data_IF_215184405060
#
_entry.id   IF_215184405060
#
_cell.length_a   1.000
_cell.length_b   1.000
_cell.length_c   1.000
_cell.angle_alpha   90.00
_cell.angle_beta   90.00
_cell.angle_gamma   90.00
#
_symmetry.space_group_name_H-M   'P 1'
#
loop_
_entity.id
_entity.type
_entity.pdbx_description
1 polymer ?
#
# COMPACT_ATOMS: atom_id res chain seq x y z
N UNK A 1 0.80 66.61 -4.85
CA UNK A 1 0.76 65.16 -3.76
C UNK A 1 -0.80 64.22 -4.52
N UNK A 2 -1.38 63.90 -5.86
CA UNK A 2 -1.92 63.45 -6.54
C UNK A 2 -1.56 62.21 -7.36
N UNK A 3 -0.56 62.52 -7.72
CA UNK A 3 0.34 61.78 -8.51
C UNK A 3 1.02 60.45 -7.83
N UNK A 4 1.21 60.43 -6.69
CA UNK A 4 1.88 59.58 -6.05
C UNK A 4 1.45 58.27 -5.33
N UNK A 5 0.30 58.88 -5.07
CA UNK A 5 -0.91 57.83 -4.19
C UNK A 5 -1.04 56.97 -5.71
N UNK A 6 -1.72 57.10 -6.84
CA UNK A 6 -2.25 56.67 -8.10
C UNK A 6 -0.76 55.13 -8.47
N UNK A 7 0.34 55.56 -8.11
CA UNK A 7 1.50 54.82 -8.09
C UNK A 7 1.27 53.16 -7.58
N UNK A 8 1.36 53.87 -5.89
CA UNK A 8 1.05 53.06 -5.31
C UNK A 8 -0.07 51.75 -4.87
N UNK A 9 -1.33 52.35 -5.48
CA UNK A 9 -2.63 51.60 -5.58
C UNK A 9 -2.11 50.74 -6.80
N UNK A 10 -1.85 51.32 -7.63
CA UNK A 10 -1.41 49.84 -8.65
C UNK A 10 -0.72 48.82 -8.52
N UNK A 11 0.57 49.15 -7.50
CA UNK A 11 1.68 47.89 -7.06
C UNK A 11 0.73 47.56 -6.42
N UNK A 12 -0.06 47.49 -5.25
CA UNK A 12 -1.04 46.92 -4.23
C UNK A 12 -1.85 46.29 -4.44
N UNK A 13 -2.57 46.59 -5.94
CA UNK A 13 -3.60 45.85 -7.12
C UNK A 13 -2.40 44.77 -7.40
N UNK A 14 -1.55 45.12 -8.33
CA UNK A 14 -1.09 44.31 -8.55
C UNK A 14 -0.40 42.83 -7.95
N UNK A 15 0.10 43.44 -6.64
CA UNK A 15 0.67 42.75 -5.92
C UNK A 15 -0.68 41.26 -4.81
N UNK A 16 -1.82 41.80 -4.82
CA UNK A 16 -2.82 41.23 -4.25
C UNK A 16 -3.77 40.24 -5.47
N UNK A 17 -3.39 40.60 -6.99
CA UNK A 17 -3.78 39.72 -8.03
C UNK A 17 -2.43 39.00 -8.03
N UNK A 18 -1.18 39.14 -7.89
CA UNK A 18 -0.05 38.12 -7.62
C UNK A 18 -0.50 37.12 -7.15
N UNK A 19 -0.77 37.60 -5.53
CA UNK A 19 -0.67 36.73 -4.43
C UNK A 19 -1.92 35.31 -4.81
N UNK A 20 -3.42 36.57 -5.61
CA UNK A 20 -4.73 35.65 -5.65
C UNK A 20 -4.18 34.12 -6.87
N UNK A 21 -3.43 34.59 -8.08
CA UNK A 21 -2.92 33.87 -8.34
C UNK A 21 -2.35 32.78 -8.26
N UNK A 22 -1.49 33.43 -7.27
CA UNK A 22 -0.22 32.13 -6.90
C UNK A 22 -1.13 31.68 -5.57
N UNK A 23 -2.46 31.99 -5.16
CA UNK A 23 -3.33 31.34 -3.97
C UNK A 23 -3.99 30.32 -4.91
N UNK A 24 -4.27 30.46 -5.97
CA UNK A 24 -4.97 29.34 -7.22
C UNK A 24 -4.27 28.34 -8.15
N UNK A 25 -2.58 28.31 -7.81
CA UNK A 25 -1.48 27.64 -8.56
C UNK A 25 -0.90 27.04 -7.58
N UNK A 26 -1.21 27.32 -6.49
CA UNK A 26 -0.98 26.65 -4.82
C UNK A 26 -1.70 25.66 -4.36
N UNK A 27 -3.04 25.68 -4.88
CA UNK A 27 -3.73 24.54 -4.29
C UNK A 27 -2.93 22.81 -5.43
N UNK A 28 -2.07 22.60 -4.28
CA UNK A 28 -1.62 21.50 -4.55
C UNK A 28 -2.60 19.99 -5.18
N UNK A 29 -2.02 19.90 -6.00
CA UNK A 29 -2.26 18.57 -7.17
C UNK A 29 -2.14 18.14 -6.00
N UNK A 30 -2.91 17.49 -4.95
CA UNK A 30 -3.88 16.42 -4.37
C UNK A 30 -3.17 15.86 -5.40
N UNK A 31 -2.42 14.12 -5.08
CA UNK A 31 -1.73 13.51 -5.71
C UNK A 31 -3.65 12.20 -5.80
N UNK A 32 -4.39 13.09 -6.26
CA UNK A 32 -5.60 12.23 -7.11
C UNK A 32 -5.28 12.16 -8.70
N UNK A 33 -5.33 10.92 -8.81
CA UNK A 33 -5.05 10.05 -9.82
C UNK A 33 -3.96 9.81 -10.62
N UNK A 34 -2.85 9.08 -9.52
CA UNK A 34 -2.10 7.84 -10.20
C UNK A 34 -2.84 6.64 -10.41
N UNK A 35 -3.29 6.42 -11.48
CA UNK A 35 -4.35 5.40 -11.94
C UNK A 35 -3.79 4.12 -10.49
N UNK A 36 -4.99 3.52 -10.48
CA UNK A 36 -5.17 2.90 -9.33
C UNK A 36 -4.10 1.48 -9.97
N UNK A 37 -3.40 1.23 -8.76
CA UNK A 37 -2.25 0.18 -8.64
C UNK A 37 -3.76 -0.91 -9.16
N UNK A 38 -3.90 -1.29 -10.25
CA UNK A 38 -4.65 -2.25 -10.42
C UNK A 38 -4.31 -3.76 -11.01
N UNK A 39 -4.07 -4.64 -9.97
CA UNK A 39 -3.71 -6.04 -10.82
C UNK A 39 -4.72 -6.39 -11.23
N UNK A 40 -4.94 -6.37 -12.92
CA UNK A 40 -5.14 -6.67 -14.15
C UNK A 40 -6.25 -8.00 -13.65
N UNK A 41 -7.22 -8.34 -14.09
CA UNK A 41 -8.47 -9.46 -13.80
C UNK A 41 -8.06 -10.70 -12.99
N UNK A 42 -8.01 -12.01 -13.10
CA UNK A 42 -8.27 -12.92 -12.11
C UNK A 42 -7.29 -14.04 -12.50
N UNK A 43 -6.03 -13.14 -13.62
CA UNK A 43 -5.08 -14.18 -13.87
C UNK A 43 -4.08 -14.05 -12.72
N UNK A 44 -3.51 -15.16 -13.15
CA UNK A 44 -2.58 -15.32 -11.94
C UNK A 44 -0.91 -14.17 -12.41
N UNK A 45 -0.87 -13.43 -11.53
CA UNK A 45 0.12 -12.15 -11.56
C UNK A 45 1.41 -12.56 -11.33
N UNK A 46 2.46 -12.94 -12.13
CA UNK A 46 3.66 -13.10 -12.00
C UNK A 46 4.67 -12.11 -11.25
N UNK A 47 5.36 -12.45 -10.28
CA UNK A 47 6.09 -11.47 -10.07
C UNK A 47 7.86 -11.50 -9.64
N UNK A 48 8.78 -11.75 -10.58
CA UNK A 48 10.29 -11.68 -10.86
C UNK A 48 10.45 -11.61 -8.98
N UNK A 49 11.12 -13.23 -9.01
CA UNK A 49 11.54 -13.56 -8.20
C UNK A 49 13.10 -13.12 -8.01
N UNK A 50 13.86 -12.07 -8.65
CA UNK A 50 14.81 -11.94 -8.72
C UNK A 50 14.63 -10.42 -8.17
N UNK A 51 15.31 -10.24 -6.95
CA UNK A 51 14.74 -9.36 -5.96
C UNK A 51 16.04 -8.09 -5.41
N UNK A 52 16.43 -7.61 -6.30
CA UNK A 52 17.82 -6.65 -6.18
C UNK A 52 17.64 -5.95 -4.86
N UNK A 53 18.66 -5.90 -3.95
CA UNK A 53 18.79 -5.19 -2.51
C UNK A 53 20.05 -4.10 -2.56
N UNK A 54 20.14 -2.58 -2.16
CA UNK A 54 21.09 -2.46 -2.51
C UNK A 54 21.14 -1.44 -1.32
N UNK A 55 22.64 -1.80 -0.22
CA UNK A 55 22.97 -0.54 0.65
C UNK A 55 22.95 0.70 0.38
N UNK A 56 22.08 2.14 0.94
CA UNK A 56 22.15 2.94 0.40
C UNK A 56 23.72 3.76 -0.41
N UNK A 57 24.32 3.53 0.65
CA UNK A 57 25.66 4.30 0.16
C UNK A 57 26.43 3.11 -0.29
N UNK A 58 26.06 2.55 -1.45
CA UNK A 58 26.91 1.68 -2.10
C UNK A 58 26.27 1.97 -3.47
N UNK A 59 25.59 2.86 -3.66
CA UNK A 59 24.44 3.28 -4.76
C UNK A 59 25.51 3.68 -5.82
N UNK A 60 26.31 4.88 -5.68
CA UNK A 60 27.35 6.17 -6.24
C UNK A 60 28.17 4.93 -6.64
N UNK A 61 28.82 4.44 -5.55
CA UNK A 61 29.81 3.43 -6.48
C UNK A 61 30.13 2.34 -7.68
N UNK A 62 28.56 1.58 -7.17
CA UNK A 62 27.90 1.00 -7.77
C UNK A 62 27.69 1.34 -9.35
N UNK A 63 27.11 2.93 -9.60
CA UNK A 63 27.03 3.56 -11.11
C UNK A 63 28.30 3.48 -11.65
N UNK A 64 29.31 4.70 -10.95
CA UNK A 64 30.57 4.47 -11.75
C UNK A 64 31.38 3.39 -12.44
N UNK A 65 31.25 2.08 -11.05
CA UNK A 65 31.95 1.32 -11.49
C UNK A 65 31.31 0.53 -13.01
N UNK A 66 30.15 0.68 -12.93
CA UNK A 66 30.18 -0.20 -14.27
C UNK A 66 28.98 0.54 -15.50
N UNK A 67 29.80 1.40 -15.85
CA UNK A 67 29.60 2.57 -16.89
C UNK A 67 28.40 3.16 -17.17
N UNK A 68 27.54 3.35 -16.06
CA UNK A 68 26.44 3.96 -15.96
C UNK A 68 26.05 5.55 -15.85
N UNK A 69 27.61 6.08 -16.24
CA UNK A 69 27.95 7.21 -16.55
C UNK A 69 26.62 8.17 -16.68
N UNK A 70 25.65 7.79 -17.73
CA UNK A 70 24.64 8.43 -18.38
C UNK A 70 23.96 8.85 -17.04
N UNK A 71 23.76 7.97 -15.79
CA UNK A 71 22.65 8.29 -15.05
C UNK A 71 23.08 8.87 -13.90
N UNK A 72 23.86 10.42 -13.76
CA UNK A 72 25.03 11.00 -12.80
C UNK A 72 23.98 11.58 -11.78
N UNK A 73 22.76 11.76 -11.70
CA UNK A 73 22.00 11.85 -11.08
C UNK A 73 20.99 11.13 -10.08
N UNK A 74 21.66 9.74 -9.89
CA UNK A 74 20.90 8.38 -9.13
C UNK A 74 20.89 8.76 -8.18
N UNK A 75 19.63 9.01 -6.71
CA UNK A 75 19.93 8.81 -5.32
C UNK A 75 19.17 7.39 -5.10
N UNK A 76 18.72 6.73 -5.75
CA UNK A 76 18.11 5.48 -5.15
C UNK A 76 18.32 4.15 -6.47
N UNK A 77 18.10 3.54 -5.65
CA UNK A 77 18.10 1.86 -6.77
C UNK A 77 16.77 2.18 -7.36
N UNK A 78 15.72 2.38 -6.99
CA UNK A 78 14.70 2.89 -7.58
C UNK A 78 14.42 4.03 -9.10
N UNK A 79 15.53 4.87 -8.65
CA UNK A 79 15.71 5.81 -10.18
C UNK A 79 16.60 5.16 -10.93
N UNK A 80 17.91 4.36 -10.94
CA UNK A 80 17.95 3.78 -11.93
C UNK A 80 17.09 2.47 -12.55
N UNK A 81 15.99 1.82 -11.86
CA UNK A 81 15.60 1.38 -12.58
C UNK A 81 14.36 1.78 -13.44
N UNK A 82 13.87 3.53 -13.09
CA UNK A 82 13.42 4.08 -13.86
C UNK A 82 13.50 4.95 -14.83
N UNK A 83 15.14 4.87 -14.74
CA UNK A 83 15.76 5.39 -16.00
C UNK A 83 15.95 4.44 -17.16
N UNK A 84 16.80 3.47 -16.43
CA UNK A 84 16.34 2.39 -17.33
C UNK A 84 14.97 2.32 -18.50
N UNK A 85 14.51 2.03 -17.49
CA UNK A 85 12.73 1.60 -18.08
C UNK A 85 12.69 3.18 -18.95
N UNK A 86 13.03 4.29 -18.30
CA UNK A 86 12.58 4.86 -19.20
C UNK A 86 13.21 5.33 -20.49
N UNK A 87 14.87 4.69 -20.35
CA UNK A 87 15.61 4.92 -21.76
C UNK A 87 14.78 3.65 -22.65
N UNK A 88 13.91 2.92 -22.27
CA UNK A 88 13.54 2.08 -22.96
C UNK A 88 12.39 2.39 -23.45
N UNK A 89 12.36 2.49 -25.25
CA UNK A 89 11.36 3.10 -25.73
C UNK A 89 9.83 1.98 -25.84
N UNK A 90 8.79 2.49 -25.66
CA UNK A 90 7.61 1.85 -25.18
C UNK A 90 7.03 1.09 -26.47
N UNK A 91 6.80 -0.13 -26.86
CA UNK A 91 5.82 -1.18 -27.65
C UNK A 91 6.32 -2.50 -28.00
N UNK A 92 7.16 -2.90 -27.62
CA UNK A 92 7.65 -4.69 -27.52
C UNK A 92 7.90 -5.27 -26.37
N UNK A 93 8.19 -6.22 -26.42
CA UNK A 93 8.47 -7.57 -25.55
C UNK A 93 10.28 -7.74 -25.05
N UNK A 94 11.14 -6.82 -26.19
CA UNK A 94 12.49 -6.75 -26.21
C UNK A 94 12.83 -5.99 -24.59
N UNK A 95 12.48 -5.09 -24.42
CA UNK A 95 12.86 -4.25 -23.15
C UNK A 95 12.68 -4.75 -21.85
N UNK A 96 11.28 -6.10 -22.15
CA UNK A 96 11.23 -6.49 -20.42
C UNK A 96 12.43 -7.32 -20.60
N UNK A 97 12.78 -8.30 -21.18
CA UNK A 97 13.82 -8.96 -21.43
C UNK A 97 15.08 -8.60 -20.92
N UNK A 98 15.12 -7.36 -22.01
CA UNK A 98 16.48 -6.35 -21.11
C UNK A 98 16.37 -5.94 -19.38
N UNK A 99 15.47 -5.36 -18.99
CA UNK A 99 15.28 -5.21 -17.69
C UNK A 99 15.45 -6.16 -16.71
N UNK A 100 14.80 -7.28 -16.95
CA UNK A 100 14.68 -8.36 -16.07
C UNK A 100 16.39 -9.28 -16.51
N UNK A 101 16.96 -8.99 -17.65
CA UNK A 101 18.01 -9.67 -17.61
C UNK A 101 19.04 -8.56 -16.51
N UNK A 102 19.20 -7.34 -16.60
CA UNK A 102 19.48 -6.09 -15.81
C UNK A 102 19.38 -6.65 -14.61
N UNK A 103 18.50 -7.40 -14.00
CA UNK A 103 18.03 -7.42 -12.53
C UNK A 103 18.36 -8.44 -11.71
N UNK A 104 18.76 -9.75 -13.30
CA UNK A 104 19.60 -10.51 -12.90
C UNK A 104 20.89 -10.85 -12.63
N UNK A 105 21.59 -10.23 -13.69
CA UNK A 105 22.85 -9.69 -13.70
C UNK A 105 23.26 -9.16 -12.19
N UNK A 106 22.15 -8.09 -11.88
CA UNK A 106 22.72 -7.26 -11.09
C UNK A 106 22.48 -8.21 -9.63
N UNK A 107 21.53 -9.15 -9.73
CA UNK A 107 21.48 -9.47 -8.40
C UNK A 107 22.79 -10.70 -8.46
N UNK A 108 23.26 -10.70 -9.30
CA UNK A 108 24.89 -11.88 -9.26
C UNK A 108 25.70 -10.96 -8.87
N UNK A 109 25.46 -9.60 -9.49
CA UNK A 109 26.92 -8.87 -8.81
C UNK A 109 27.12 -8.69 -7.48
N UNK A 110 25.77 -8.44 -6.71
CA UNK A 110 25.50 -8.20 -5.50
C UNK A 110 26.16 -9.15 -4.25
N UNK A 111 25.51 -10.66 -4.85
CA UNK A 111 25.49 -11.68 -4.30
C UNK A 111 27.39 -12.10 -4.21
N UNK A 112 27.61 -11.38 -5.30
CA UNK A 112 29.44 -12.10 -5.55
C UNK A 112 30.05 -11.10 -4.67
N UNK A 113 29.47 -9.41 -4.77
CA UNK A 113 30.37 -8.22 -3.82
C UNK A 113 29.74 -8.03 -3.16
N UNK A 114 28.54 -8.50 -1.96
CA UNK A 114 28.40 -8.05 -0.96
C UNK A 114 28.86 -9.25 0.15
N UNK A 115 29.79 -8.24 0.98
CA UNK A 115 31.32 -8.25 2.08
C UNK A 115 30.01 -8.91 3.27
N UNK A 116 29.23 -8.75 3.34
CA UNK A 116 27.89 -9.30 4.52
C UNK A 116 26.89 -10.15 4.33
N UNK A 117 26.58 -10.25 2.90
CA UNK A 117 25.22 -11.61 2.74
C UNK A 117 24.09 -10.62 3.14
N UNK A 118 23.95 -9.47 3.87
CA UNK A 118 22.06 -8.68 4.46
C UNK A 118 21.91 -8.21 2.70
N UNK A 119 22.28 -8.43 1.66
CA UNK A 119 21.47 -7.61 0.96
C UNK A 119 20.77 -9.18 0.02
N UNK A 120 20.86 -10.33 -0.27
CA UNK A 120 20.65 -11.44 -0.34
C UNK A 120 19.67 -12.36 0.85
N UNK A 121 19.99 -12.11 2.10
CA UNK A 121 19.33 -11.78 3.23
C UNK A 121 17.63 -11.34 3.31
N UNK A 122 18.12 -10.10 2.91
CA UNK A 122 16.85 -9.39 2.81
C UNK A 122 15.57 -9.75 1.82
N UNK A 123 16.38 -9.48 0.56
CA UNK A 123 15.77 -10.03 -0.55
C UNK A 123 15.00 -11.58 -0.18
N UNK A 124 15.40 -12.56 -0.12
CA UNK A 124 15.18 -13.95 0.28
C UNK A 124 14.38 -14.15 1.54
N UNK A 125 14.27 -13.56 2.14
CA UNK A 125 13.48 -13.19 3.61
C UNK A 125 11.80 -12.52 2.86
N UNK A 126 11.97 -11.57 2.07
CA UNK A 126 10.70 -11.31 1.57
C UNK A 126 9.55 -11.84 0.81
N UNK A 127 10.74 -12.07 -0.18
CA UNK A 127 10.21 -13.32 -0.79
C UNK A 127 9.45 -14.42 -0.16
N UNK A 128 10.16 -15.16 0.62
CA UNK A 128 9.96 -16.19 1.73
C UNK A 128 8.69 -15.39 2.60
N UNK A 129 8.72 -14.60 2.84
CA UNK A 129 7.72 -14.04 3.74
C UNK A 129 6.25 -13.83 3.39
N UNK A 130 6.45 -13.14 1.86
CA UNK A 130 5.04 -13.30 0.68
C UNK A 130 4.99 -14.65 0.25
N UNK A 131 5.33 -15.84 0.23
CA UNK A 131 4.86 -16.76 0.20
C UNK A 131 4.24 -17.77 1.66
N UNK A 132 4.97 -17.46 2.59
CA UNK A 132 4.35 -17.47 3.94
C UNK A 132 2.87 -17.21 3.86
N UNK A 133 2.22 -15.88 4.34
CA UNK A 133 1.81 -15.07 4.10
C UNK A 133 0.23 -15.54 3.12
N UNK A 134 0.67 -16.17 1.81
CA UNK A 134 -0.38 -17.25 1.33
C UNK A 134 -0.85 -18.52 1.94
N UNK A 135 -0.20 -18.89 2.48
CA UNK A 135 -0.56 -20.45 3.45
C UNK A 135 -1.27 -19.58 5.07
N UNK A 136 -0.73 -18.52 5.41
CA UNK A 136 -1.23 -18.18 6.57
C UNK A 136 -2.64 -17.47 6.65
N UNK A 137 -2.87 -16.89 5.54
CA UNK A 137 -3.70 -15.98 5.41
C UNK A 137 -5.19 -17.22 4.47
N UNK A 138 -4.86 -18.58 3.98
CA UNK A 138 -5.81 -19.29 3.47
C UNK A 138 -6.58 -18.98 2.44
N UNK A 139 -5.91 -17.85 1.49
CA UNK A 139 -6.50 -17.44 0.34
C UNK A 139 -6.87 -18.52 -0.95
N UNK A 140 -7.50 -18.82 -1.22
CA UNK A 140 -8.65 -20.26 -2.19
C UNK A 140 -7.57 -19.82 -3.54
N UNK A 141 -7.32 -18.85 -3.76
CA UNK A 141 -6.88 -18.42 -5.28
C UNK A 141 -5.55 -17.59 -5.27
N UNK A 142 -4.57 -17.93 -5.21
CA UNK A 142 -3.44 -18.18 -5.68
C UNK A 142 -3.07 -17.23 -6.87
N UNK A 143 -3.65 -15.43 -6.41
CA UNK A 143 -2.90 -14.44 -7.94
C UNK A 143 -1.87 -13.98 -7.53
N UNK A 144 -0.57 -13.92 -6.85
CA UNK A 144 0.64 -13.43 -6.52
C UNK A 144 0.98 -14.80 -6.54
N UNK A 145 2.07 -15.03 -8.18
CA UNK A 145 3.18 -15.96 -7.98
C UNK A 145 4.51 -15.63 -8.22
N UNK A 146 5.04 -16.02 -7.45
CA UNK A 146 6.33 -15.24 -6.92
C UNK A 146 7.25 -16.61 -7.86
N UNK A 147 8.19 -16.66 -9.06
CA UNK A 147 9.08 -17.01 -9.24
C UNK A 147 9.91 -16.66 -10.41
N UNK A 148 10.71 -17.36 -10.99
CA UNK A 148 12.32 -16.82 -11.61
C UNK A 148 11.80 -16.90 -13.04
N UNK A 149 12.43 -16.03 -14.15
CA UNK A 149 12.72 -16.06 -15.48
C UNK A 149 12.82 -17.14 -15.97
N UNK A 150 14.23 -18.20 -15.65
CA UNK A 150 14.35 -19.73 -15.97
C UNK A 150 12.96 -20.58 -15.91
N UNK A 151 11.92 -20.05 -15.17
CA UNK A 151 10.69 -21.04 -15.38
C UNK A 151 9.69 -20.84 -15.99
N UNK A 152 9.70 -19.74 -16.27
CA UNK A 152 8.61 -18.95 -17.59
C UNK A 152 9.21 -18.23 -17.93
N UNK A 153 8.27 -18.06 -19.45
CA UNK A 153 8.62 -16.75 -20.65
C UNK A 153 8.41 -15.62 -19.93
N UNK A 154 9.40 -14.65 -20.31
CA UNK A 154 10.05 -13.56 -19.47
C UNK A 154 8.32 -12.87 -19.83
N UNK A 155 7.32 -12.66 -21.10
CA UNK A 155 6.49 -11.87 -21.15
C UNK A 155 5.08 -11.92 -20.48
N UNK A 156 5.64 -13.52 -19.72
CA UNK A 156 4.15 -13.67 -18.58
C UNK A 156 4.68 -12.85 -17.26
N UNK A 157 6.09 -12.03 -16.75
CA UNK A 157 6.13 -11.29 -16.22
C UNK A 157 5.15 -9.86 -16.07
N UNK A 158 4.65 -9.93 -14.98
CA UNK A 158 3.78 -8.68 -14.51
C UNK A 158 4.39 -7.36 -14.31
N UNK A 159 5.07 -8.16 -12.87
CA UNK A 159 6.02 -7.12 -12.00
C UNK A 159 7.39 -7.40 -11.38
N UNK A 160 7.69 -6.78 -11.51
CA UNK A 160 9.56 -6.77 -10.37
C UNK A 160 9.75 -5.83 -9.38
N UNK A 161 10.81 -6.37 -8.65
CA UNK A 161 10.65 -5.37 -7.35
C UNK A 161 11.99 -4.86 -7.81
N UNK A 162 12.65 -3.60 -6.83
CA UNK A 162 13.78 -3.60 -6.28
C UNK A 162 13.98 -2.86 -5.38
N UNK A 163 15.12 -3.02 -4.66
CA UNK A 163 15.22 -2.27 -2.86
C UNK A 163 15.89 -1.57 -2.52
N UNK A 164 16.66 -0.94 -1.30
CA UNK A 164 17.37 -0.01 -0.57
C UNK A 164 17.36 -0.51 0.32
N UNK A 165 18.41 -0.40 1.53
CA UNK A 165 18.18 -0.37 3.00
C UNK A 165 19.41 0.86 3.48
N UNK A 166 19.43 1.22 4.58
CA UNK A 166 20.50 1.58 4.83
C UNK A 166 20.33 1.50 6.66
N UNK A 167 21.57 1.43 7.41
CA UNK A 167 21.53 1.28 9.00
C UNK A 167 21.38 2.29 9.61
N UNK A 168 20.65 2.34 10.07
CA UNK A 168 20.24 3.04 11.46
C UNK A 168 20.84 2.73 12.87
N UNK A 169 20.32 3.83 14.00
CA UNK A 169 21.47 3.30 15.08
C UNK A 169 20.35 2.49 15.71
N UNK A 170 21.56 1.25 16.80
CA UNK A 170 20.68 0.65 17.44
C UNK A 170 20.88 -0.86 16.91
N UNK A 171 21.23 -1.02 15.87
CA UNK A 171 21.46 -2.13 14.96
C UNK A 171 20.04 -2.31 13.98
N UNK A 172 19.51 -0.91 13.93
CA UNK A 172 17.96 -1.09 12.89
C UNK A 172 18.60 -0.80 11.71
N UNK A 173 17.97 -0.98 10.86
CA UNK A 173 17.52 -0.76 9.22
C UNK A 173 16.11 0.16 8.78
N UNK A 174 16.48 1.35 8.21
CA UNK A 174 15.31 1.48 7.32
C UNK A 174 15.29 0.52 5.88
N UNK A 175 14.09 0.58 5.38
CA UNK A 175 14.28 -0.94 4.27
C UNK A 175 13.26 -0.07 3.34
N UNK A 176 13.73 0.53 1.89
CA UNK A 176 12.21 1.17 0.98
C UNK A 176 12.55 -0.63 -0.45
N UNK A 177 11.32 -0.13 -1.12
CA UNK A 177 11.43 -1.48 -1.87
C UNK A 177 10.16 -1.28 -2.75
N UNK A 178 10.56 -0.92 -3.64
CA UNK A 178 9.35 -0.36 -5.23
C UNK A 178 8.80 -1.91 -6.04
N UNK A 179 8.01 -1.87 -6.24
CA UNK A 179 7.05 -2.87 -6.57
C UNK A 179 6.61 -1.75 -8.19
N UNK A 180 6.94 -2.30 -9.49
CA UNK A 180 6.87 -2.00 -10.55
C UNK A 180 5.85 -2.76 -11.55
N UNK A 181 5.31 -2.65 -12.03
CA UNK A 181 4.54 -3.11 -13.49
C UNK A 181 5.26 -2.83 -14.49
N UNK A 182 5.89 -4.06 -15.09
CA UNK A 182 6.69 -3.96 -16.10
C UNK A 182 6.03 -3.26 -17.37
N UNK A 183 4.77 -3.50 -17.73
CA UNK A 183 4.02 -2.93 -18.89
C UNK A 183 3.94 -1.92 -18.98
N UNK A 184 3.23 -1.32 -17.91
CA UNK A 184 2.94 0.19 -17.73
C UNK A 184 3.88 0.89 -17.15
N UNK A 185 4.69 0.57 -16.42
CA UNK A 185 5.95 1.55 -15.41
C UNK A 185 5.27 1.95 -14.79
N UNK A 186 4.07 1.87 -13.87
CA UNK A 186 3.24 1.58 -12.69
C UNK A 186 4.08 1.88 -11.64
N UNK A 187 4.60 2.17 -10.58
CA UNK A 187 5.06 1.59 -9.61
C UNK A 187 4.39 2.06 -8.08
N UNK A 188 4.70 1.34 -6.91
CA UNK A 188 4.45 1.62 -6.03
C UNK A 188 5.69 1.40 -4.99
N UNK A 189 5.89 2.39 -3.66
CA UNK A 189 7.16 2.36 -2.96
C UNK A 189 6.65 1.87 -1.64
N UNK A 190 7.12 1.14 -0.85
CA UNK A 190 6.95 0.65 0.26
C UNK A 190 8.17 1.02 1.20
N UNK A 191 8.29 1.19 2.77
CA UNK A 191 9.00 1.34 3.46
C UNK A 191 8.60 1.28 4.52
N UNK A 192 10.12 0.44 5.73
CA UNK A 192 9.47 -0.14 7.06
C UNK A 192 11.09 0.24 7.51
N UNK A 193 11.10 0.69 8.97
CA UNK A 193 11.80 0.53 9.64
C UNK A 193 11.72 -0.23 11.30
N UNK A 194 13.08 -0.53 11.38
CA UNK A 194 13.26 -1.68 13.00
C UNK A 194 14.75 -2.50 13.28
N UNK A 195 14.43 -3.62 13.28
CA UNK A 195 15.19 -4.84 13.43
C UNK A 195 14.74 -5.74 11.80
N UNK A 196 15.76 -5.82 11.33
CA UNK A 196 15.94 -6.44 10.06
C UNK A 196 14.59 -7.62 9.65
N UNK A 197 14.35 -8.60 10.86
CA UNK A 197 13.13 -9.44 10.68
C UNK A 197 11.72 -8.63 10.78
N UNK A 198 11.66 -7.48 11.36
CA UNK A 198 10.25 -6.73 11.17
C UNK A 198 9.94 -6.29 10.16
N UNK A 199 11.35 -5.51 9.82
CA UNK A 199 11.15 -4.47 8.36
C UNK A 199 10.55 -5.33 7.28
N UNK A 200 11.10 -6.84 7.20
CA UNK A 200 10.42 -7.56 5.94
C UNK A 200 9.63 -7.63 6.21
N UNK A 201 9.29 -8.29 7.65
CA UNK A 201 8.24 -8.90 7.32
C UNK A 201 6.79 -7.44 6.80
N UNK A 202 6.85 -6.60 7.77
CA UNK A 202 6.02 -5.67 7.36
C UNK A 202 6.24 -4.94 5.82
N UNK A 203 7.36 -4.82 5.34
CA UNK A 203 6.87 -4.91 3.57
C UNK A 203 6.48 -5.91 2.76
N UNK A 204 6.85 -7.36 3.62
CA UNK A 204 6.00 -8.27 2.52
C UNK A 204 4.47 -8.33 2.96
N UNK A 205 4.03 -7.67 3.92
CA UNK A 205 2.81 -7.98 4.58
C UNK A 205 2.27 -6.61 3.66
N UNK A 206 2.89 -5.49 3.19
CA UNK A 206 1.96 -4.01 2.44
C UNK A 206 1.88 -4.79 1.23
N UNK A 207 3.72 -5.28 0.68
CA UNK A 207 2.78 -5.50 -0.70
C UNK A 207 2.38 -6.79 -1.11
N UNK A 208 2.12 -8.04 0.09
CA UNK A 208 1.03 -9.06 -0.17
C UNK A 208 -0.47 -8.07 -0.32
N UNK A 209 -0.73 -7.38 0.67
CA UNK A 209 -2.03 -6.39 0.73
C UNK A 209 -2.11 -5.76 -0.53
N UNK A 210 -1.22 -4.92 -0.75
CA UNK A 210 -1.55 -4.42 -2.51
C UNK A 210 -2.25 -5.56 -3.30
N UNK A 211 -1.63 -6.73 -3.44
CA UNK A 211 -2.13 -7.30 -4.52
C UNK A 211 -3.23 -8.21 -4.11
N UNK A 212 -3.41 -8.18 -3.28
CA UNK A 212 -4.67 -9.45 -2.73
C UNK A 212 -5.58 -8.39 -1.75
N UNK A 213 -5.76 -7.38 -1.71
CA UNK A 213 -6.67 -6.32 -1.19
C UNK A 213 -7.71 -5.96 -2.29
N UNK A 214 -8.94 -5.70 -2.55
CA UNK A 214 -9.60 -5.78 -3.84
C UNK A 214 -9.57 -4.63 -4.33
N UNK A 215 -9.89 -3.86 -5.30
CA UNK A 215 -11.47 -3.19 -5.83
C UNK A 215 -12.10 -4.57 -6.36
N UNK A 216 -13.20 -4.90 -5.69
CA UNK A 216 -13.26 -6.26 -5.94
C UNK A 216 -14.43 -6.14 -7.21
N UNK A 217 -14.67 -7.09 -8.21
CA UNK A 217 -16.11 -7.43 -9.12
C UNK A 217 -17.07 -8.12 -8.34
N UNK A 218 -18.61 -7.43 -8.71
CA UNK A 218 -19.71 -6.91 -8.08
C UNK A 218 -20.12 -8.56 -7.19
N UNK A 219 -20.00 -9.49 -8.08
CA UNK A 219 -20.45 -11.10 -7.48
C UNK A 219 -19.85 -11.56 -6.72
N UNK A 220 -18.84 -11.64 -6.08
CA UNK A 220 -17.68 -12.36 -4.77
C UNK A 220 -17.99 -11.34 -3.63
N UNK A 221 -18.25 -10.30 -3.81
CA UNK A 221 -17.83 -9.58 -2.52
C UNK A 221 -19.71 -8.99 -2.48
N UNK A 222 -20.20 -9.13 -1.59
CA UNK A 222 -21.50 -8.29 -1.51
C UNK A 222 -21.23 -6.99 -0.88
N UNK A 223 -20.36 -6.48 -0.30
CA UNK A 223 -19.85 -5.23 0.16
C UNK A 223 -19.18 -4.42 -1.08
N UNK A 224 -19.15 -4.86 -2.40
CA UNK A 224 -18.74 -4.48 -3.83
C UNK A 224 -18.81 -2.79 -3.65
N UNK A 225 -20.23 -2.65 -3.62
CA UNK A 225 -20.70 -1.64 -3.54
C UNK A 225 -21.06 -0.48 -2.40
N UNK A 226 -20.76 -1.03 -1.22
CA UNK A 226 -20.47 -0.54 0.06
C UNK A 226 -19.03 -0.49 0.58
N UNK A 227 -18.64 0.90 0.94
CA UNK A 227 -17.50 1.06 1.76
C UNK A 227 -18.07 0.37 3.32
N UNK A 228 -16.52 0.15 3.88
CA UNK A 228 -16.69 -0.19 5.21
C UNK A 228 -15.57 0.86 5.84
N UNK A 229 -16.51 1.50 6.76
CA UNK A 229 -15.69 2.18 7.28
C UNK A 229 -15.32 2.24 9.22
N UNK A 230 -14.20 2.31 8.98
CA UNK A 230 -13.59 2.03 10.93
C UNK A 230 -13.39 3.46 10.73
N UNK A 231 -13.85 3.54 12.06
CA UNK A 231 -13.32 4.88 13.14
C UNK A 231 -12.07 5.08 13.46
N UNK A 232 -11.37 5.18 12.81
CA UNK A 232 -10.09 5.37 13.53
C UNK A 232 -9.86 6.60 14.48
N UNK A 233 -9.90 6.28 15.85
CA UNK A 233 -9.49 6.64 16.74
C UNK A 233 -8.45 6.57 17.71
N UNK A 234 -7.18 7.62 17.72
CA UNK A 234 -6.31 7.73 18.16
C UNK A 234 -5.78 7.16 20.03
N UNK A 235 -7.35 7.21 20.46
CA UNK A 235 -7.34 7.29 21.87
C UNK A 235 -7.62 5.97 22.47
N UNK A 236 -8.33 4.74 21.52
CA UNK A 236 -9.43 3.69 21.96
C UNK A 236 -9.85 2.66 21.12
N UNK A 237 -8.52 2.47 19.76
CA UNK A 237 -8.85 0.85 19.47
C UNK A 237 -10.33 0.71 19.09
N UNK A 238 -10.53 2.26 18.33
CA UNK A 238 -11.92 2.13 17.36
C UNK A 238 -13.15 1.95 18.41
N UNK A 239 -13.26 1.96 19.47
CA UNK A 239 -14.10 1.73 20.77
C UNK A 239 -14.92 2.98 20.81
N UNK A 240 -16.51 3.07 20.47
CA UNK A 240 -16.88 3.95 21.46
C UNK A 240 -18.34 3.42 21.82
N UNK A 241 -18.78 4.65 22.35
CA UNK A 241 -19.71 4.60 23.21
C UNK A 241 -21.15 4.28 22.50
N UNK A 242 -21.67 3.14 22.79
CA UNK A 242 -23.09 2.67 21.81
C UNK A 242 -24.18 3.76 21.42
N UNK A 243 -24.44 4.11 21.94
CA UNK A 243 -25.37 4.81 22.71
C UNK A 243 -25.11 6.15 21.34
N UNK A 244 -23.83 6.63 20.49
CA UNK A 244 -23.87 7.42 19.65
C UNK A 244 -23.21 6.93 18.28
N UNK A 245 -23.32 5.62 18.73
CA UNK A 245 -23.34 4.84 17.37
C UNK A 245 -24.04 5.60 15.35
N UNK A 246 -25.12 5.18 15.85
CA UNK A 246 -25.69 5.95 15.33
C UNK A 246 -25.26 7.35 14.95
N UNK A 247 -25.17 8.63 15.27
CA UNK A 247 -24.50 9.73 14.78
C UNK A 247 -23.57 9.49 14.83
N UNK A 248 -22.91 8.98 15.17
CA UNK A 248 -21.03 8.47 14.37
C UNK A 248 -20.80 8.08 12.89
N UNK A 249 -21.88 7.31 12.78
CA UNK A 249 -21.97 6.75 11.06
C UNK A 249 -22.57 7.59 10.17
N UNK A 250 -23.65 8.27 10.98
CA UNK A 250 -24.37 9.24 9.86
C UNK A 250 -23.51 10.43 9.40
N UNK A 251 -22.24 10.70 10.88
CA UNK A 251 -21.77 11.75 10.68
C UNK A 251 -20.80 11.48 8.93
N UNK A 252 -21.08 10.40 8.93
CA UNK A 252 -19.77 10.04 7.81
C UNK A 252 -20.85 9.16 6.70
N UNK A 253 -22.01 10.24 6.27
CA UNK A 253 -23.07 9.30 5.71
C UNK A 253 -23.03 7.65 5.39
N UNK A 254 -23.15 7.08 6.65
CA UNK A 254 -23.05 5.92 6.46
C UNK A 254 -23.89 5.13 8.00
N UNK A 255 -24.59 3.97 7.62
CA UNK A 255 -25.80 2.98 8.57
C UNK A 255 -24.52 2.29 9.40
N UNK A 256 -24.90 2.10 10.35
CA UNK A 256 -24.36 0.75 11.40
C UNK A 256 -24.84 -0.58 10.76
N UNK A 257 -24.32 -1.05 10.64
CA UNK A 257 -23.88 -2.18 10.11
C UNK A 257 -25.12 -3.42 11.00
N UNK A 258 -25.61 -4.17 9.89
CA UNK A 258 -26.57 -5.33 10.70
C UNK A 258 -25.26 -6.64 11.11
N UNK A 259 -26.26 -7.30 11.98
CA UNK A 259 -25.76 -8.51 12.14
C UNK A 259 -24.84 -9.65 11.34
N UNK A 260 -25.71 -9.72 10.11
CA UNK A 260 -25.62 -10.79 9.01
C UNK A 260 -24.49 -10.19 8.36
N UNK A 261 -24.22 -8.58 8.19
CA UNK A 261 -23.03 -7.90 7.83
C UNK A 261 -22.07 -8.49 8.44
N UNK A 262 -21.82 -7.62 9.86
CA UNK A 262 -20.49 -7.94 10.46
C UNK A 262 -20.41 -9.70 10.40
N UNK A 263 -21.09 -10.34 10.57
CA UNK A 263 -20.28 -11.80 10.19
C UNK A 263 -20.04 -12.68 8.59
N UNK A 264 -20.83 -11.75 7.72
CA UNK A 264 -20.23 -12.03 6.49
C UNK A 264 -18.86 -11.23 6.08
N UNK A 265 -18.62 -9.84 6.97
CA UNK A 265 -17.33 -9.48 6.91
C UNK A 265 -16.70 -9.88 7.58
N UNK A 266 -16.68 -10.70 8.61
CA UNK A 266 -15.69 -11.76 9.63
C UNK A 266 -15.11 -12.78 8.92
N UNK A 267 -16.21 -13.50 8.09
CA UNK A 267 -16.02 -14.86 7.34
C UNK A 267 -15.05 -14.47 5.73
N UNK A 268 -15.59 -13.41 5.25
CA UNK A 268 -15.29 -12.81 3.78
C UNK A 268 -13.44 -12.66 4.23
N UNK A 269 -13.19 -12.24 5.92
CA UNK A 269 -11.83 -11.80 6.02
C UNK A 269 -11.77 -10.19 5.45
N UNK A 270 -9.87 -9.81 5.59
CA UNK A 270 -9.52 -8.52 5.65
C UNK A 270 -9.45 -8.68 3.74
N UNK A 271 -9.41 -9.36 3.12
CA UNK A 271 -8.59 -8.98 2.09
C UNK A 271 -9.90 -9.25 0.75
N UNK A 272 -10.93 -9.25 1.25
CA UNK A 272 -12.59 -8.92 0.66
C UNK A 272 -13.31 -7.70 0.93
N UNK A 273 -13.24 -7.56 2.32
CA UNK A 273 -14.02 -6.21 2.62
C UNK A 273 -13.23 -4.86 2.93
N UNK A 274 -11.48 -5.41 2.78
CA UNK A 274 -10.69 -3.94 3.11
C UNK A 274 -10.35 -3.17 4.63
N UNK A 275 -11.33 -4.16 5.49
CA UNK A 275 -11.71 -4.34 6.75
C UNK A 275 -11.01 -5.52 7.71
N UNK A 276 -10.03 -5.33 8.53
CA UNK A 276 -9.68 -6.74 9.64
C UNK A 276 -11.01 -6.87 10.37
N UNK A 277 -11.75 -7.37 11.17
CA UNK A 277 -12.75 -7.22 11.99
C UNK A 277 -12.06 -8.44 13.03
N UNK A 278 -11.88 -8.06 14.10
CA UNK A 278 -11.43 -8.95 15.29
C UNK A 278 -12.60 -9.92 15.51
N UNK A 279 -12.07 -11.50 16.18
CA UNK A 279 -13.40 -12.12 16.00
C UNK A 279 -13.60 -12.14 17.75
N UNK A 280 -12.56 -11.58 18.63
CA UNK A 280 -12.82 -11.31 20.13
C UNK A 280 -13.07 -9.80 20.64
N UNK A 281 -13.73 -8.86 20.04
CA UNK A 281 -13.87 -7.75 20.15
C UNK A 281 -15.97 -7.74 20.23
N UNK A 282 -16.33 -6.89 20.50
CA UNK A 282 -17.50 -6.71 20.85
C UNK A 282 -17.35 -5.59 19.24
N UNK A 283 -18.46 -5.56 19.15
CA UNK A 283 -18.89 -4.79 17.84
C UNK A 283 -20.58 -4.29 18.12
N UNK A 284 -20.80 -2.77 17.76
CA UNK A 284 -22.09 -2.52 17.96
C UNK A 284 -22.99 -2.82 16.59
N UNK A 285 -23.70 -3.35 16.64
CA UNK A 285 -24.85 -3.71 15.27
C UNK A 285 -26.00 -3.08 15.50
N UNK A 286 -26.79 -2.97 14.35
CA UNK A 286 -28.27 -3.14 14.26
C UNK A 286 -28.47 -4.09 14.07
N UNK A 287 -29.96 -4.29 14.95
CA UNK A 287 -30.84 -5.17 14.81
C UNK A 287 -31.94 -4.57 14.54
N UNK A 288 -32.63 -5.43 13.29
CA UNK A 288 -34.49 -4.83 12.74
C UNK A 288 -35.24 -4.61 13.53
N UNK A 289 -35.36 -5.58 14.89
CA UNK A 289 -36.18 -5.88 15.74
C UNK A 289 -36.14 -5.55 16.87
N UNK A 290 -34.32 -5.71 17.19
CA UNK A 290 -33.78 -5.06 18.99
C UNK A 290 -33.20 -3.78 19.24
N UNK A 291 -32.81 -3.07 17.44
CA UNK A 291 -32.07 -2.02 17.80
C UNK A 291 -30.95 -2.26 17.75
N UNK A 292 -29.91 -1.32 18.39
CA UNK A 292 -28.84 -1.70 18.82
C UNK A 292 -28.43 -2.31 19.80
N UNK A 293 -27.34 -3.41 19.12
CA UNK A 293 -26.90 -4.45 20.25
C UNK A 293 -25.33 -4.73 20.20
N UNK A 294 -24.65 -5.20 21.21
CA UNK A 294 -23.20 -5.55 21.33
C UNK A 294 -23.02 -7.18 20.56
N UNK A 295 -22.65 -7.01 19.51
CA UNK A 295 -22.39 -8.36 18.66
C UNK A 295 -20.61 -8.89 18.93
N UNK A 296 -20.50 -10.48 19.79
CA UNK A 296 -19.10 -10.93 19.03
C UNK A 296 -19.08 -12.04 18.27
N UNK A 297 -18.14 -11.52 17.48
CA UNK A 297 -18.44 -12.70 15.98
C UNK A 297 -17.61 -14.13 16.87
N UNK A 298 -16.85 -14.27 17.19
CA UNK A 298 -15.73 -16.06 17.57
C UNK A 298 -17.38 -16.37 19.01
N UNK A 299 -17.87 -16.04 19.66
CA UNK A 299 -18.62 -16.30 20.48
C UNK A 299 -20.64 -16.46 20.03
N UNK A 300 -20.65 -15.54 19.28
CA UNK A 300 -21.70 -15.66 18.78
C UNK A 300 -22.97 -14.87 19.90
N UNK A 301 -22.61 -13.92 21.02
CA UNK A 301 -23.14 -13.52 21.93
C UNK A 301 -23.69 -12.19 21.45
N UNK A 302 -24.23 -12.46 22.27
CA UNK A 302 -25.36 -10.32 21.50
C UNK A 302 -25.87 -10.13 22.80
N UNK A 303 -25.89 -8.77 23.09
CA UNK A 303 -26.30 -8.40 24.07
C UNK A 303 -27.35 -7.15 23.79
N UNK A 304 -28.30 -6.74 24.23
CA UNK A 304 -29.21 -5.25 24.26
C UNK A 304 -28.59 -4.67 25.10
N UNK A 305 -28.28 -3.43 24.14
CA UNK A 305 -27.45 -2.04 24.55
C UNK A 305 -28.57 -1.95 25.44
N UNK A 306 -28.25 -1.60 26.85
CA UNK A 306 -28.85 -0.85 27.58
C UNK A 306 -28.63 0.78 28.11
N UNK A 307 -29.64 1.61 28.07
CA UNK A 307 -29.88 2.82 27.55
C UNK A 307 -29.19 3.57 28.83
N UNK A 308 -28.95 2.99 29.99
CA UNK A 308 -28.31 3.10 31.27
C UNK A 308 -26.53 2.78 31.69
N UNK A 309 -26.02 1.66 31.03
CA UNK A 309 -24.71 1.20 30.88
C UNK A 309 -23.59 2.36 29.67
N UNK A 310 -23.22 2.46 30.20
CA UNK A 310 -22.08 3.59 29.49
C UNK A 310 -20.70 2.29 28.27
N UNK A 311 -21.68 1.76 27.45
CA UNK A 311 -20.68 0.44 27.21
C UNK A 311 -20.04 0.62 25.90
N UNK A 312 -18.92 0.50 25.91
CA UNK A 312 -18.08 0.76 24.60
C UNK A 312 -17.82 -0.50 23.97
N UNK A 313 -17.75 -0.25 22.27
CA UNK A 313 -17.84 -1.35 21.73
C UNK A 313 -17.04 -0.86 20.68
N UNK A 314 -16.43 -1.59 19.36
CA UNK A 314 -16.14 -1.41 17.88
C UNK A 314 -17.14 -1.19 17.05
N UNK A 315 -16.65 0.14 16.47
CA UNK A 315 -17.78 0.71 15.50
C UNK A 315 -17.24 0.38 13.80
N UNK A 316 -18.03 -0.27 13.11
CA UNK A 316 -17.78 -0.24 11.94
C UNK A 316 -19.08 0.16 11.48
N UNK A 317 -18.90 0.96 10.45
CA UNK A 317 -20.11 1.51 9.40
C UNK A 317 -19.99 1.36 8.25
N UNK A 318 -21.26 1.07 7.27
CA UNK A 318 -21.92 0.65 6.05
C UNK A 318 -21.94 2.07 5.40
N UNK A 319 -21.12 2.41 4.50
CA UNK A 319 -21.69 3.44 2.86
C UNK A 319 -21.99 2.46 1.89
N UNK A 320 -23.02 2.35 1.50
CA UNK A 320 -24.02 2.07 0.60
C UNK A 320 -23.59 3.08 -0.41
#
# INVERSE_FOLDING_TARGET
MVCFMRRIFSKLAFTIYAMSVLVVCNSAYAQDQAPAFCPEGDAPLYLHAVFPVIKNANIKDFVETNELNRFGTIATLADLGNSIAASMSSSEAKPIKELLSFYDEFYGYMVKNSDQGVDGYISSKILSELEALHYLEQIPKRRLVVTRTDTLPEDVFRYTMIGSYSYLNDGRVALNVVVRNIKTGEQRAFAASGKLSNATKDIAREIFDLFYLPQPPRFLNPFADSELIEIKSGMYKNRVEASFANQICAAQNARVRSKQELRLATALGKYVTGIEVSTSDFYVINDTDKGLMRFQPATGECHKLDDRAKTSARLICIRD
#
